data_IF_555697030853
#
_entry.id   IF_555697030853
#
_cell.length_a   1.000
_cell.length_b   1.000
_cell.length_c   1.000
_cell.angle_alpha   90.00
_cell.angle_beta   90.00
_cell.angle_gamma   90.00
#
_symmetry.space_group_name_H-M   'P 1'
#
loop_
_entity.id
_entity.type
_entity.pdbx_description
1 polymer ?
#
# COMPACT_ATOMS: atom_id res chain seq x y z
N UNK A 1 4.39 -7.62 -13.30
CA UNK A 1 4.02 -7.57 -11.85
C UNK A 1 4.82 -7.30 -10.92
N UNK A 2 5.69 -7.26 -10.77
CA UNK A 2 7.24 -6.05 -9.75
C UNK A 2 6.56 -4.58 -10.43
N UNK A 3 7.07 -4.11 -11.62
CA UNK A 3 6.65 -2.78 -12.01
C UNK A 3 4.96 -2.75 -11.19
N UNK A 4 4.19 -3.06 -11.67
CA UNK A 4 2.91 -2.98 -11.61
C UNK A 4 2.58 -2.73 -9.99
N UNK A 5 2.68 -4.06 -8.97
CA UNK A 5 2.85 -3.96 -7.58
C UNK A 5 3.40 -2.72 -7.16
N UNK A 6 4.50 -2.24 -7.68
CA UNK A 6 5.25 -0.87 -7.12
C UNK A 6 4.73 0.41 -7.50
N UNK A 7 4.19 0.18 -8.97
CA UNK A 7 3.05 1.56 -9.09
C UNK A 7 2.22 1.68 -7.61
N UNK A 8 1.21 0.58 -8.05
CA UNK A 8 -0.03 0.59 -7.40
C UNK A 8 0.20 0.49 -5.72
N UNK A 9 1.62 0.11 -5.08
CA UNK A 9 2.02 0.95 -3.64
C UNK A 9 2.11 2.25 -3.78
N UNK A 10 2.58 2.94 -5.17
CA UNK A 10 2.70 4.39 -5.10
C UNK A 10 1.59 5.00 -5.13
N UNK A 11 0.52 4.40 -5.73
CA UNK A 11 -0.40 5.16 -5.47
C UNK A 11 -0.92 5.26 -4.24
N UNK A 12 -0.92 4.22 -3.95
CA UNK A 12 -1.22 4.07 -2.21
C UNK A 12 -0.56 4.87 -1.19
N UNK A 13 0.86 4.69 -1.63
CA UNK A 13 1.66 5.75 -0.59
C UNK A 13 0.70 7.01 -1.00
N UNK A 14 0.57 7.64 -2.40
CA UNK A 14 0.22 9.19 -2.63
C UNK A 14 -1.10 9.32 -1.83
N UNK A 15 -1.86 8.37 -1.58
CA UNK A 15 -3.24 8.23 -0.83
C UNK A 15 -2.52 8.61 0.63
N UNK A 16 -2.16 7.66 1.27
CA UNK A 16 -1.75 7.55 3.04
C UNK A 16 -0.96 9.04 2.86
N UNK A 17 -0.04 9.75 1.88
CA UNK A 17 0.23 11.05 2.14
C UNK A 17 -0.66 12.16 2.19
N UNK A 18 -1.49 11.82 1.83
CA UNK A 18 -2.99 13.05 1.26
C UNK A 18 -3.98 12.60 2.70
N UNK A 19 -3.99 11.38 3.13
CA UNK A 19 -4.83 11.84 4.53
C UNK A 19 -3.70 11.78 5.61
N UNK A 20 -2.75 11.58 5.48
CA UNK A 20 -1.96 11.90 6.58
C UNK A 20 -0.64 12.75 6.74
N UNK A 21 -0.92 13.62 6.46
CA UNK A 21 -0.35 14.97 5.62
C UNK A 21 0.56 15.35 6.97
N UNK A 22 0.09 15.46 8.50
CA UNK A 22 1.10 15.97 9.36
C UNK A 22 2.05 14.91 9.49
N UNK A 23 2.39 13.45 9.14
CA UNK A 23 3.37 12.72 9.29
C UNK A 23 4.55 13.09 8.50
N UNK A 24 5.78 12.88 9.40
CA UNK A 24 6.95 12.59 8.53
C UNK A 24 7.06 12.01 7.22
N UNK A 25 8.01 12.02 5.99
CA UNK A 25 8.16 11.11 5.40
C UNK A 25 8.09 9.95 5.63
N UNK A 26 7.85 8.57 4.57
CA UNK A 26 7.39 7.13 5.31
C UNK A 26 8.04 6.70 3.82
N UNK A 27 8.25 5.58 3.68
CA UNK A 27 8.32 4.52 2.34
C UNK A 27 7.28 3.56 3.00
N UNK A 28 5.96 3.60 2.06
CA UNK A 28 5.27 2.19 2.01
C UNK A 28 5.86 1.03 0.85
N UNK A 29 6.12 -0.26 1.85
CA UNK A 29 6.96 -1.42 1.68
C UNK A 29 5.54 -2.65 1.92
N UNK A 30 6.30 -3.28 0.87
CA UNK A 30 4.75 -4.48 0.81
C UNK A 30 5.73 -5.85 0.94
N UNK A 31 5.30 -6.66 1.78
CA UNK A 31 5.53 -8.23 1.48
C UNK A 31 4.39 -8.87 0.94
N UNK A 32 4.53 -9.48 -0.85
CA UNK A 32 3.97 -9.43 -1.71
C UNK A 32 3.69 -11.36 -1.29
N UNK A 33 3.00 -11.66 -1.33
CA UNK A 33 2.73 -13.36 -0.82
C UNK A 33 1.37 -13.69 -1.88
N UNK A 34 1.90 -14.90 -2.63
CA UNK A 34 1.37 -16.22 -3.73
C UNK A 34 0.25 -16.79 -2.71
N UNK A 35 -0.93 -16.98 -3.18
CA UNK A 35 -1.98 -18.00 -2.13
C UNK A 35 -2.24 -18.72 -3.86
N UNK A 36 -2.70 -19.89 -3.48
CA UNK A 36 -3.25 -20.56 -4.47
C UNK A 36 -4.53 -20.26 -4.18
N UNK A 37 -5.44 -20.09 -3.54
CA UNK A 37 -6.72 -19.97 -3.11
C UNK A 37 -7.70 -18.52 -3.38
N UNK A 38 -6.37 -17.22 -3.10
CA UNK A 38 -7.06 -15.80 -3.49
C UNK A 38 -6.17 -15.19 -4.21
N UNK A 39 -5.54 -15.30 -4.63
CA UNK A 39 -4.21 -14.80 -5.73
C UNK A 39 -3.14 -14.31 -4.90
N UNK A 40 -2.78 -12.87 -5.08
CA UNK A 40 -2.08 -11.72 -4.59
C UNK A 40 -2.15 -11.57 -3.19
N UNK A 41 -2.01 -11.89 -1.82
CA UNK A 41 -1.90 -11.07 -0.86
C UNK A 41 -0.58 -10.17 -0.44
N UNK A 42 -0.86 -8.75 0.16
CA UNK A 42 0.30 -7.88 0.51
C UNK A 42 -0.01 -7.67 1.51
N UNK A 43 1.27 -7.83 2.59
CA UNK A 43 1.54 -7.40 4.12
C UNK A 43 1.99 -6.59 3.94
N UNK A 44 1.90 -5.17 4.62
CA UNK A 44 2.47 -4.11 4.72
C UNK A 44 3.14 -3.59 6.23
N UNK A 45 4.40 -3.22 5.64
CA UNK A 45 4.92 -1.95 6.48
C UNK A 45 5.67 -0.95 6.36
N UNK A 46 5.58 0.04 7.15
CA UNK A 46 6.86 1.31 6.59
C UNK A 46 8.19 1.15 7.01
N UNK A 47 8.69 1.32 6.23
CA UNK A 47 10.06 1.53 5.91
C UNK A 47 10.67 2.74 6.80
N UNK A 48 11.18 2.95 8.14
CA UNK A 48 11.49 4.10 8.85
C UNK A 48 12.26 4.98 8.29
N UNK A 49 12.01 6.37 8.45
CA UNK A 49 12.65 7.37 8.93
C UNK A 49 12.38 7.54 10.16
N UNK A 50 14.06 8.03 11.08
CA UNK A 50 14.41 8.24 12.03
C UNK A 50 13.35 8.68 13.60
N UNK A 51 12.10 8.74 13.19
CA UNK A 51 11.36 9.12 13.98
C UNK A 51 9.88 8.14 14.46
N UNK A 52 9.88 7.59 15.58
CA UNK A 52 8.74 6.96 15.87
C UNK A 52 7.05 7.45 15.45
N UNK A 53 6.76 7.14 14.73
CA UNK A 53 5.09 7.51 14.45
C UNK A 53 4.12 6.38 14.51
N UNK A 54 2.47 6.64 14.92
CA UNK A 54 1.82 5.57 14.55
C UNK A 54 1.82 5.03 13.42
N UNK A 55 2.24 4.22 13.34
CA UNK A 55 2.20 3.38 11.67
C UNK A 55 0.77 2.97 11.60
N UNK A 56 -0.01 2.45 12.39
CA UNK A 56 -0.75 1.80 12.52
C UNK A 56 -2.04 2.66 11.88
N UNK A 57 -2.17 3.84 11.40
CA UNK A 57 -3.24 4.73 10.85
C UNK A 57 -2.57 4.73 9.40
N UNK A 58 -1.84 4.64 9.64
CA UNK A 58 -0.60 4.77 7.68
C UNK A 58 -1.14 3.40 7.25
N UNK A 59 -0.67 2.27 7.86
CA UNK A 59 -1.28 0.76 7.75
C UNK A 59 -2.27 0.40 6.59
N UNK A 60 -3.46 0.78 7.96
CA UNK A 60 -5.24 0.53 7.83
C UNK A 60 -5.42 1.56 6.78
N UNK A 61 -4.89 2.46 6.08
CA UNK A 61 -5.36 3.12 5.06
C UNK A 61 -4.73 2.59 3.84
N UNK A 62 -3.32 1.89 3.66
CA UNK A 62 -2.47 1.04 2.85
C UNK A 62 -3.64 0.12 2.57
N UNK A 63 -3.98 -0.62 3.59
CA UNK A 63 -4.86 -2.27 3.53
C UNK A 63 -5.94 -1.77 3.10
N UNK A 64 -6.92 -0.47 3.37
CA UNK A 64 -8.12 -0.27 2.83
C UNK A 64 -7.83 0.51 1.06
N UNK A 65 -6.28 1.14 0.71
CA UNK A 65 -6.12 1.63 -0.33
C UNK A 65 -6.20 0.44 -1.12
N UNK A 66 -5.43 -0.76 -0.89
CA UNK A 66 -4.89 -2.09 -1.60
C UNK A 66 -6.41 -2.96 -1.82
N UNK A 67 -7.56 -3.49 -0.95
CA UNK A 67 -8.13 -3.77 -1.22
C UNK A 67 -9.31 -3.34 -2.12
N UNK A 68 -8.89 -1.97 -2.10
CA UNK A 68 -10.08 -1.50 -2.95
C UNK A 68 -9.13 -1.54 -4.80
N UNK A 69 -7.99 -1.75 -4.80
CA UNK A 69 -7.41 -1.82 -6.45
C UNK A 69 -7.74 -3.70 -5.98
N UNK A 70 -7.94 -4.61 -4.91
CA UNK A 70 -8.48 -5.85 -5.64
C UNK A 70 -7.39 -7.03 -5.10
N UNK A 71 -6.50 -5.93 -4.10
CA UNK A 71 -5.56 -7.27 -3.35
C UNK A 71 -5.91 -7.60 -2.01
N UNK A 72 -5.72 -8.92 -1.67
CA UNK A 72 -5.60 -9.18 -0.44
C UNK A 72 -5.19 -8.77 0.49
N UNK A 73 -5.54 -8.05 1.63
CA UNK A 73 -4.62 -7.23 2.58
C UNK A 73 -4.71 -8.25 4.00
N UNK A 74 -5.43 -9.10 4.37
CA UNK A 74 -5.31 -10.13 5.43
C UNK A 74 -4.94 -11.39 4.74
N UNK A 75 -3.99 -12.30 5.82
CA UNK A 75 -3.29 -13.51 5.31
C UNK A 75 -4.07 -14.39 6.79
N UNK A 76 -4.36 -14.11 7.57
CA UNK A 76 -4.99 -14.48 8.65
C UNK A 76 -5.71 -15.95 8.40
N UNK A 77 -4.83 -16.83 8.57
CA UNK A 77 -5.34 -18.36 8.39
C UNK A 77 -4.97 -19.22 6.95
N UNK A 78 -4.12 -18.41 6.50
CA UNK A 78 -3.93 -18.94 4.89
C UNK A 78 -2.38 -19.50 5.02
N UNK A 79 -2.13 -20.80 4.45
CA UNK A 79 -1.09 -21.67 4.63
C UNK A 79 0.14 -20.97 3.05
N UNK A 80 0.99 -20.71 3.75
CA UNK A 80 2.19 -20.24 2.35
C UNK A 80 2.58 -21.08 1.64
N UNK A 81 2.83 -20.83 0.43
CA UNK A 81 3.26 -21.83 -0.93
C UNK A 81 4.76 -21.56 -1.57
N UNK A 82 5.28 -19.99 -1.45
CA UNK A 82 5.93 -19.52 -2.05
C UNK A 82 6.96 -18.47 -1.04
N UNK A 83 7.95 -18.49 -1.38
CA UNK A 83 9.13 -17.11 -0.89
C UNK A 83 8.61 -15.66 -1.66
N UNK A 84 8.01 -14.91 -0.26
CA UNK A 84 7.43 -13.63 -1.15
C UNK A 84 8.67 -13.12 -1.25
N UNK A 85 7.79 -11.26 -2.38
CA UNK A 85 8.88 -10.81 -2.46
C UNK A 85 8.89 -9.34 -1.73
N UNK A 86 9.71 -8.52 -1.63
CA UNK A 86 9.74 -7.08 -0.73
C UNK A 86 8.97 -6.49 -2.07
N UNK A 87 8.40 -5.59 -2.19
CA UNK A 87 8.68 -4.26 -3.42
C UNK A 87 7.92 -2.93 -2.21
N UNK A 88 8.65 -1.80 -3.14
CA UNK A 88 8.80 -0.20 -2.24
C UNK A 88 7.70 0.10 -2.88
N UNK A 89 7.33 1.19 -2.72
CA UNK A 89 6.60 2.17 -3.60
C UNK A 89 7.05 2.70 -4.61
N UNK A 90 7.11 3.19 -5.84
CA UNK A 90 7.14 3.77 -6.84
C UNK A 90 7.09 4.84 -6.72
N UNK A 91 8.79 5.69 -6.88
CA UNK A 91 8.57 7.35 -6.78
C UNK A 91 7.31 7.65 -8.28
N UNK A 92 6.56 9.28 -7.43
CA UNK A 92 5.63 9.48 -8.70
C UNK A 92 5.55 10.87 -8.98
N UNK A 93 5.75 11.32 -10.13
CA UNK A 93 5.15 12.95 -10.41
C UNK A 93 4.03 13.18 -9.71
N UNK A 94 4.04 14.74 -9.30
CA UNK A 94 3.30 15.37 -8.50
C UNK A 94 1.70 14.55 -9.73
N UNK A 95 1.61 15.23 -11.01
CA UNK A 95 0.49 14.66 -11.54
C UNK A 95 -0.10 13.14 -11.39
N UNK A 96 0.69 12.35 -11.50
CA UNK A 96 0.34 10.92 -11.00
C UNK A 96 0.07 10.76 -9.57
N UNK A 97 0.57 11.71 -8.87
CA UNK A 97 0.02 11.82 -6.90
C UNK A 97 -1.06 12.31 -6.97
N UNK A 98 -1.45 13.42 -7.42
CA UNK A 98 -3.28 14.00 -7.94
C UNK A 98 -3.86 13.06 -8.96
N UNK A 99 -3.50 12.65 -9.79
CA UNK A 99 -4.59 11.21 -10.54
C UNK A 99 -4.88 10.55 -9.49
N UNK A 100 -3.81 9.49 -8.90
CA UNK A 100 -4.22 8.20 -7.79
C UNK A 100 -5.00 8.98 -6.35
N UNK A 101 -4.61 10.38 -5.87
CA UNK A 101 -5.81 10.33 -4.91
C UNK A 101 -6.93 10.67 -5.58
N UNK A 102 -7.15 11.22 -6.33
CA UNK A 102 -8.69 11.65 -7.31
C UNK A 102 -9.13 10.35 -7.58
N UNK A 103 -8.65 9.21 -7.48
CA UNK A 103 -8.83 8.07 -8.10
C UNK A 103 -9.70 7.05 -7.01
N UNK A 104 -8.77 7.33 -6.20
CA UNK A 104 -9.63 7.00 -4.39
C UNK A 104 -10.71 7.53 -3.96
N UNK A 105 -10.57 8.79 -3.95
CA UNK A 105 -11.87 9.77 -3.91
C UNK A 105 -13.14 9.18 -4.91
N UNK A 106 -13.21 8.81 -6.34
CA UNK A 106 -13.89 8.12 -7.67
C UNK A 106 -14.97 7.06 -6.82
N UNK A 107 -13.77 5.91 -6.16
CA UNK A 107 -14.17 4.92 -5.72
C UNK A 107 -14.51 4.58 -4.68
N UNK A 108 -14.95 6.05 -3.66
CA UNK A 108 -15.56 5.91 -2.50
C UNK A 108 -14.45 5.98 -1.52
N UNK A 109 -12.91 5.58 -1.15
CA UNK A 109 -12.37 6.19 -0.14
C UNK A 109 -12.21 7.48 0.76
N UNK A 110 -13.09 8.61 0.38
CA UNK A 110 -13.16 10.39 0.74
C UNK A 110 -13.30 9.96 2.28
N UNK A 111 -13.23 9.08 3.16
CA UNK A 111 -14.00 9.05 4.60
C UNK A 111 -12.22 8.55 5.05
#
# INVERSE_FOLDING_TARGET
>A
MRAELSRDLGRVMAWCEHKHRDLPGYTLVAAVKFFEAVGIAMEFSVAEIEHPFDDTSVVKTAERGLGALGYFTSTAGAKWTSPGIVVFAADMTAHERLAAVRHFFDIGLSE
#
